data_IF_018625536767
#
_entry.id   IF_018625536767
#
_cell.length_a   1.000
_cell.length_b   1.000
_cell.length_c   1.000
_cell.angle_alpha   90.00
_cell.angle_beta   90.00
_cell.angle_gamma   90.00
#
_symmetry.space_group_name_H-M   'P 1'
#
loop_
_entity.id
_entity.type
_entity.pdbx_description
1 polymer ?
#
# COMPACT_ATOMS: atom_id res chain seq x y z
N UNK A 1 9.65 16.84 0.98
CA UNK A 1 8.94 15.68 1.78
C UNK A 1 8.36 14.84 1.21
N UNK A 2 8.98 13.29 0.86
CA UNK A 2 8.40 12.23 0.37
C UNK A 2 7.27 12.01 0.47
N UNK A 3 6.20 12.35 -0.93
CA UNK A 3 4.85 12.00 -0.60
C UNK A 3 4.25 10.54 -0.53
N UNK A 4 5.13 9.50 -0.28
CA UNK A 4 4.71 8.49 0.38
C UNK A 4 4.47 8.34 1.81
N UNK A 5 5.56 8.75 2.56
CA UNK A 5 5.13 9.27 3.59
C UNK A 5 4.17 10.05 4.46
N UNK A 6 3.99 11.18 3.92
CA UNK A 6 2.69 11.96 3.98
C UNK A 6 1.57 11.20 3.79
N UNK A 7 1.26 10.06 3.25
CA UNK A 7 0.13 9.50 3.11
C UNK A 7 0.14 8.40 4.24
N UNK A 8 1.37 7.71 3.99
CA UNK A 8 1.52 6.73 5.59
C UNK A 8 0.96 7.36 6.82
N UNK A 9 1.69 8.83 6.87
CA UNK A 9 1.38 9.67 7.87
C UNK A 9 -0.05 9.62 8.19
N UNK A 10 -0.53 9.79 7.65
CA UNK A 10 -2.22 10.48 7.22
C UNK A 10 -3.12 9.48 7.71
N UNK A 11 -2.54 7.95 7.23
CA UNK A 11 -3.52 6.93 7.57
C UNK A 11 -3.12 6.21 8.46
N UNK A 12 -2.21 6.23 9.28
CA UNK A 12 -1.30 5.92 10.29
C UNK A 12 -2.72 6.98 11.64
N UNK A 13 -2.48 8.30 11.35
CA UNK A 13 -3.10 9.14 12.31
C UNK A 13 -4.76 8.57 12.46
N UNK A 14 -5.13 8.66 11.14
CA UNK A 14 -6.75 8.29 11.05
C UNK A 14 -6.96 6.92 11.45
N UNK A 15 -6.47 5.64 11.62
CA UNK A 15 -5.89 4.93 12.15
C UNK A 15 -6.14 4.93 13.77
N UNK A 16 -4.79 5.52 14.22
CA UNK A 16 -4.92 6.49 15.53
C UNK A 16 -5.81 6.54 16.30
N UNK A 17 -6.62 7.34 15.71
CA UNK A 17 -8.13 8.29 16.56
C UNK A 17 -9.15 7.25 16.27
N UNK A 18 -9.18 5.77 15.83
CA UNK A 18 -10.43 5.16 15.83
C UNK A 18 -10.33 3.92 16.85
N UNK A 19 -8.28 3.73 17.69
CA UNK A 19 -8.41 2.95 18.70
C UNK A 19 -8.13 3.61 19.77
N UNK A 20 -9.64 3.38 20.62
CA UNK A 20 -8.69 3.17 22.29
C UNK A 20 -8.21 1.85 22.90
N UNK A 21 -6.88 2.34 23.56
CA UNK A 21 -6.45 1.51 24.27
C UNK A 21 -5.86 0.44 23.45
N UNK A 22 -5.59 0.36 22.48
CA UNK A 22 -4.53 -0.50 21.51
C UNK A 22 -2.81 -0.18 21.84
N UNK A 23 -2.31 0.58 21.95
CA UNK A 23 -0.60 0.70 22.55
C UNK A 23 -0.39 -0.64 23.55
N UNK A 24 -0.54 -0.63 24.25
CA UNK A 24 0.13 -2.17 24.99
C UNK A 24 -0.28 -2.95 24.16
N UNK A 25 -1.13 -3.55 23.26
CA UNK A 25 -0.81 -4.81 22.58
C UNK A 25 0.05 -4.30 21.13
N UNK A 26 0.17 -3.39 20.35
CA UNK A 26 1.01 -2.90 19.82
C UNK A 26 2.35 -3.06 20.28
N UNK A 27 2.35 -2.80 21.35
CA UNK A 27 4.56 -3.02 22.21
C UNK A 27 4.43 -4.26 21.68
N UNK A 28 3.30 -5.31 22.60
CA UNK A 28 3.80 -6.69 22.95
C UNK A 28 3.73 -7.34 21.56
N UNK A 29 2.92 -6.74 20.15
CA UNK A 29 2.82 -7.94 18.79
C UNK A 29 3.80 -7.73 18.13
N UNK A 30 4.28 -6.22 18.26
CA UNK A 30 4.99 -5.22 17.40
C UNK A 30 6.87 -5.56 18.16
N UNK A 31 6.83 -5.74 18.90
CA UNK A 31 8.22 -5.50 20.24
C UNK A 31 8.89 -3.77 20.13
N UNK A 32 8.15 -3.07 19.57
CA UNK A 32 8.39 -1.25 19.49
C UNK A 32 7.67 -0.94 20.98
N UNK A 33 8.61 -0.12 21.43
CA UNK A 33 8.65 0.48 23.07
C UNK A 33 7.46 1.53 22.23
N UNK A 34 6.57 2.00 23.52
CA UNK A 34 5.92 2.76 23.76
C UNK A 34 6.11 4.10 23.59
N UNK A 35 7.57 4.72 24.08
CA UNK A 35 7.79 5.86 23.42
C UNK A 35 7.71 6.34 22.14
N UNK A 36 8.38 4.94 21.54
CA UNK A 36 8.51 4.88 19.60
C UNK A 36 6.69 4.73 18.85
N UNK A 37 5.96 4.01 19.49
CA UNK A 37 4.62 3.97 19.44
C UNK A 37 3.70 5.54 19.86
N UNK A 38 4.30 5.96 20.64
CA UNK A 38 3.42 6.69 20.53
C UNK A 38 3.77 8.66 19.93
N UNK A 39 5.18 8.26 19.32
CA UNK A 39 5.79 9.04 18.32
C UNK A 39 5.18 9.10 16.63
N UNK A 40 5.04 7.41 16.58
CA UNK A 40 4.70 7.26 15.20
C UNK A 40 3.07 7.30 15.22
N UNK A 41 2.36 7.26 16.16
CA UNK A 41 1.47 7.26 16.11
C UNK A 41 0.64 9.11 16.29
N UNK A 42 1.41 9.79 16.60
CA UNK A 42 1.32 10.99 16.81
C UNK A 42 1.68 11.37 15.03
N UNK A 43 2.46 10.84 14.39
CA UNK A 43 2.66 11.16 13.20
C UNK A 43 3.96 11.98 13.12
N UNK A 44 5.26 11.78 14.30
CA UNK A 44 6.14 12.55 14.43
C UNK A 44 7.49 11.16 13.86
N UNK A 45 7.73 11.01 12.65
CA UNK A 45 8.52 10.61 11.78
C UNK A 45 8.74 11.12 10.13
N UNK A 46 9.80 10.97 10.09
CA UNK A 46 10.39 11.64 8.47
C UNK A 46 10.38 11.01 7.27
N UNK A 47 10.88 9.54 7.61
CA UNK A 47 10.76 8.33 6.92
C UNK A 47 9.68 7.19 7.50
N UNK A 48 9.90 5.99 6.22
CA UNK A 48 9.46 4.69 7.00
C UNK A 48 10.33 3.92 7.28
N UNK A 49 10.60 4.20 8.69
CA UNK A 49 11.57 3.09 9.64
C UNK A 49 10.92 1.79 9.67
N UNK A 50 12.07 0.84 10.19
CA UNK A 50 11.49 -0.64 10.35
C UNK A 50 10.24 -0.61 11.63
N UNK A 51 10.53 0.33 12.48
CA UNK A 51 9.17 0.20 13.32
C UNK A 51 8.34 0.94 12.76
N UNK A 52 8.26 1.76 12.25
CA UNK A 52 6.98 2.56 11.06
C UNK A 52 6.63 1.49 10.36
N UNK A 53 7.13 0.68 9.78
CA UNK A 53 6.90 -0.60 9.02
C UNK A 53 5.93 -1.89 10.00
N UNK A 54 6.48 -2.05 10.91
CA UNK A 54 5.54 -2.97 12.10
C UNK A 54 4.43 -2.73 12.14
N UNK A 55 4.47 -1.49 12.80
CA UNK A 55 3.09 -0.50 13.05
C UNK A 55 1.95 -0.33 12.24
N UNK A 56 2.69 -0.14 10.60
CA UNK A 56 1.87 -0.08 10.12
C UNK A 56 0.76 -1.52 9.17
N UNK A 57 2.11 -2.52 9.53
CA UNK A 57 1.64 -4.00 9.29
C UNK A 57 0.87 -4.58 10.26
N UNK A 58 0.73 -4.31 11.91
CA UNK A 58 -0.32 -4.58 12.58
C UNK A 58 -1.25 -3.23 12.36
N UNK A 59 -1.43 -2.32 11.36
CA UNK A 59 -3.21 -1.71 11.25
C UNK A 59 -3.36 -1.88 10.42
N UNK A 60 -2.59 -3.55 9.19
CA UNK A 60 -2.96 -3.24 7.95
C UNK A 60 -2.82 -2.27 6.99
N UNK A 61 -2.58 -1.21 7.32
CA UNK A 61 -2.06 -0.43 6.41
C UNK A 61 -0.61 -0.41 5.58
N UNK A 62 -0.79 -0.83 4.31
CA UNK A 62 0.19 -1.16 3.36
C UNK A 62 1.25 0.35 2.82
N UNK A 63 2.44 -0.42 2.43
CA UNK A 63 3.14 0.64 2.66
C UNK A 63 3.65 0.61 1.08
N UNK A 64 3.26 1.74 0.78
CA UNK A 64 3.43 1.55 -0.43
C UNK A 64 4.46 2.38 -1.22
N UNK A 65 6.09 2.43 -1.54
CA UNK A 65 6.86 2.84 -1.95
C UNK A 65 6.48 3.66 -3.37
N UNK A 66 6.86 5.16 -3.75
CA UNK A 66 6.09 5.78 -4.34
C UNK A 66 6.06 5.40 -6.19
N UNK A 67 6.11 4.17 -5.51
CA UNK A 67 6.32 3.97 -7.44
C UNK A 67 4.99 3.22 -7.94
N UNK A 68 3.69 3.63 -7.04
CA UNK A 68 2.32 3.51 -7.90
C UNK A 68 2.43 4.61 -9.19
N UNK A 69 2.80 3.76 -10.23
CA UNK A 69 2.55 4.37 -11.27
C UNK A 69 0.53 4.78 -10.95
N UNK A 70 0.66 5.60 -11.55
CA UNK A 70 -0.89 5.89 -11.83
C UNK A 70 -1.46 5.76 -12.92
N UNK A 71 -1.96 4.28 -12.91
CA UNK A 71 -2.74 4.31 -14.52
C UNK A 71 -3.58 5.72 -15.19
N UNK A 72 -2.78 5.66 -16.35
CA UNK A 72 -3.08 6.78 -17.92
C UNK A 72 -4.69 6.80 -16.92
N UNK A 73 -5.22 7.92 -17.79
CA UNK A 73 -6.41 7.38 -17.86
C UNK A 73 -7.11 6.90 -18.86
N UNK A 74 -6.31 6.86 -20.24
CA UNK A 74 -6.31 6.29 -20.66
C UNK A 74 -6.44 4.62 -20.94
N UNK A 75 -5.72 4.17 -19.88
CA UNK A 75 -5.34 2.71 -19.37
C UNK A 75 -6.43 2.65 -18.44
N UNK A 76 -6.86 3.65 -17.91
CA UNK A 76 -7.94 3.29 -16.94
C UNK A 76 -9.34 2.96 -17.84
N UNK A 77 -9.39 3.77 -19.04
CA UNK A 77 -10.92 3.99 -19.97
C UNK A 77 -10.88 2.52 -20.62
N UNK A 78 -9.74 2.12 -21.25
CA UNK A 78 -9.53 0.79 -22.01
C UNK A 78 -9.75 -0.32 -21.05
N UNK A 79 -9.32 -0.38 -19.93
CA UNK A 79 -9.22 -1.45 -18.96
C UNK A 79 -11.33 -1.81 -18.30
N UNK A 80 -11.82 -0.13 -18.11
CA UNK A 80 -13.47 -0.06 -18.10
C UNK A 80 -13.55 -0.83 -19.30
N UNK A 81 -13.82 -0.38 -20.65
CA UNK A 81 -14.46 -0.83 -21.77
C UNK A 81 -14.18 -2.36 -22.08
N UNK A 82 -12.86 -3.02 -21.49
CA UNK A 82 -12.87 -4.57 -22.10
C UNK A 82 -13.86 -5.03 -20.78
N UNK A 83 -14.22 -4.30 -19.50
CA UNK A 83 -14.69 -5.07 -17.82
C UNK A 83 -16.25 -4.96 -18.48
N UNK A 84 -17.06 -5.90 -18.17
CA UNK A 84 -18.37 -6.00 -18.44
C UNK A 84 -19.17 -5.83 -17.10
N UNK A 85 -18.46 -5.80 -15.94
CA UNK A 85 -18.57 -5.73 -14.64
C UNK A 85 -18.87 -7.12 -13.89
N UNK A 86 -18.98 -8.26 -14.96
CA UNK A 86 -18.92 -9.38 -14.16
C UNK A 86 -17.74 -9.89 -13.63
N UNK A 87 -17.95 -11.04 -13.28
CA UNK A 87 -16.82 -11.44 -11.95
C UNK A 87 -15.81 -12.45 -12.73
N UNK A 88 -16.82 -12.95 -13.85
CA UNK A 88 -16.12 -14.18 -15.05
C UNK A 88 -15.35 -13.17 -16.01
N UNK A 89 -15.52 -12.41 -16.71
CA UNK A 89 -15.04 -11.55 -17.01
C UNK A 89 -13.62 -10.38 -16.46
N UNK A 90 -13.87 -10.04 -15.50
CA UNK A 90 -12.95 -9.81 -14.42
C UNK A 90 -11.44 -10.97 -14.13
N UNK A 91 -11.84 -12.02 -13.89
CA UNK A 91 -10.95 -13.27 -13.74
C UNK A 91 -10.92 -13.30 -15.13
N UNK A 92 -11.30 -13.57 -16.21
CA UNK A 92 -10.35 -13.09 -17.71
C UNK A 92 -9.49 -12.48 -17.67
N UNK A 93 -9.67 -10.95 -17.58
CA UNK A 93 -9.25 -9.86 -18.11
C UNK A 93 -7.68 -10.13 -16.74
N UNK A 94 -7.77 -10.58 -16.02
CA UNK A 94 -6.59 -10.42 -14.65
C UNK A 94 -5.56 -11.45 -15.63
N UNK A 95 -6.11 -13.00 -15.69
CA UNK A 95 -5.59 -14.20 -16.41
C UNK A 95 -5.12 -13.25 -17.81
N UNK A 96 -5.47 -13.04 -18.58
CA UNK A 96 -5.00 -12.15 -19.89
C UNK A 96 -3.59 -11.18 -19.28
N UNK A 97 -4.02 -10.28 -18.84
CA UNK A 97 -3.17 -9.50 -18.34
C UNK A 97 -1.73 -9.81 -17.67
N UNK A 98 -1.83 -11.42 -16.82
CA UNK A 98 -0.67 -11.85 -16.24
C UNK A 98 0.12 -12.52 -17.28
N UNK A 99 -0.60 -13.60 -18.57
CA UNK A 99 -0.34 -13.65 -19.47
C UNK A 99 0.80 -13.08 -20.46
N UNK A 100 0.23 -11.59 -20.42
CA UNK A 100 0.67 -10.54 -21.62
C UNK A 100 1.63 -10.00 -20.93
N UNK A 101 2.33 -10.35 -19.42
CA UNK A 101 3.03 -9.60 -18.72
C UNK A 101 4.29 -10.78 -19.18
N UNK A 102 4.20 -12.05 -19.30
CA UNK A 102 5.50 -12.68 -19.82
C UNK A 102 5.78 -12.55 -21.32
N UNK A 103 4.62 -12.42 -22.10
CA UNK A 103 5.45 -11.63 -23.52
C UNK A 103 6.09 -10.49 -22.93
N UNK A 104 5.67 -9.56 -22.81
CA UNK A 104 6.30 -8.36 -22.76
C UNK A 104 7.77 -7.92 -22.03
N UNK A 105 7.93 -8.82 -21.06
CA UNK A 105 9.06 -9.42 -20.64
C UNK A 105 10.16 -9.50 -21.09
N UNK A 106 9.93 -11.02 -22.28
CA UNK A 106 10.57 -11.67 -23.40
C UNK A 106 10.63 -10.36 -24.64
N UNK A 107 10.15 -8.89 -24.58
CA UNK A 107 10.40 -8.59 -25.57
C UNK A 107 11.03 -7.68 -25.20
N UNK A 108 11.85 -6.83 -24.06
CA UNK A 108 12.59 -5.93 -23.48
C UNK A 108 14.00 -6.45 -22.79
N UNK A 109 14.15 -8.10 -23.11
CA UNK A 109 15.03 -8.76 -23.16
C UNK A 109 15.96 -8.89 -24.26
N UNK A 110 15.45 -8.39 -25.02
CA UNK A 110 15.97 -8.10 -26.74
C UNK A 110 16.52 -7.54 -27.60
N UNK A 111 16.96 -5.84 -26.64
CA UNK A 111 17.16 -4.89 -26.86
C UNK A 111 18.64 -4.37 -26.12
#
# INVERSE_FOLDING_TARGET
MDKGVAVIRKELIAWATNITDVQKDISMVTGVSQSQISKILSGNFKTVSPNVKKICEYANIQIYSNDRVQLSQELKEALMDLWDGSKESEKALVKTLKNMKSLIAHCYDRV
#
